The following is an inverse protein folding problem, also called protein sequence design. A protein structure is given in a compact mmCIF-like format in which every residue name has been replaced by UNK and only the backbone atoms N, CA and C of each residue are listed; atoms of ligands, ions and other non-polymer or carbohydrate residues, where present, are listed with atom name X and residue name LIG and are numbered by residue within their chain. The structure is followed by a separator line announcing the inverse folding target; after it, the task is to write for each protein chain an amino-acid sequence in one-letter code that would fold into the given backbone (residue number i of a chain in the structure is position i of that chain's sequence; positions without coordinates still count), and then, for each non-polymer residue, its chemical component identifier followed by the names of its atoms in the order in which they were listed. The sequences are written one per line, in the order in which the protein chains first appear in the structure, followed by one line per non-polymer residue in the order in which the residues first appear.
data_IF_737436623153
#
_entry.id   IF_737436623153
#
_cell.length_a   1.000
_cell.length_b   1.000
_cell.length_c   1.000
_cell.angle_alpha   90.00
_cell.angle_beta   90.00
_cell.angle_gamma   90.00
#
_symmetry.space_group_name_H-M   'P 1'
#
loop_
_entity.id
_entity.type
_entity.pdbx_description
1 polymer ?
#
# COMPACT_ATOMS: atom_id res chain seq x y z
N UNK A 1 5.27 15.20 -7.50
CA UNK A 1 6.44 14.70 -7.84
C UNK A 1 8.07 15.19 -7.65
N UNK A 2 8.53 14.22 -7.49
CA UNK A 2 9.95 14.26 -6.65
C UNK A 2 10.97 14.28 -7.58
N UNK A 3 11.66 15.22 -7.57
CA UNK A 3 12.80 16.12 -8.81
C UNK A 3 13.96 16.43 -7.82
N UNK A 4 15.26 16.09 -8.70
CA UNK A 4 16.35 16.79 -7.70
C UNK A 4 16.10 18.11 -7.96
N UNK A 5 17.11 18.47 -6.96
CA UNK A 5 17.48 20.46 -6.55
C UNK A 5 18.39 20.87 -8.07
N UNK A 6 18.45 21.99 -9.05
CA UNK A 6 18.37 22.16 -9.67
C UNK A 6 17.78 21.79 -11.30
N UNK A 7 16.39 21.19 -11.21
CA UNK A 7 16.11 20.41 -12.44
C UNK A 7 15.76 21.29 -13.02
N UNK A 8 15.22 22.65 -12.96
CA UNK A 8 15.32 23.52 -13.95
C UNK A 8 16.31 24.35 -14.79
N UNK A 9 17.76 23.23 -14.79
CA UNK A 9 18.44 23.37 -15.71
C UNK A 9 18.27 22.23 -16.91
N UNK A 10 17.54 21.32 -16.28
CA UNK A 10 17.58 20.25 -17.61
C UNK A 10 15.79 20.44 -18.22
N UNK A 11 16.01 20.71 -19.48
CA UNK A 11 14.71 21.21 -20.63
C UNK A 11 14.01 20.06 -20.49
N UNK A 12 14.63 18.47 -20.79
CA UNK A 12 13.70 17.41 -20.31
C UNK A 12 12.67 17.22 -19.46
N UNK A 13 13.02 17.87 -18.17
CA UNK A 13 12.59 17.49 -16.82
C UNK A 13 11.52 18.22 -17.13
N UNK A 14 11.79 19.59 -16.95
CA UNK A 14 10.63 20.71 -17.75
C UNK A 14 9.84 20.29 -18.43
N UNK A 15 10.26 19.68 -19.29
CA UNK A 15 9.19 19.25 -20.62
C UNK A 15 8.28 18.29 -19.68
N UNK A 16 8.60 17.28 -19.38
CA UNK A 16 7.70 16.47 -18.43
C UNK A 16 6.93 16.73 -17.55
N UNK A 17 7.18 17.70 -16.93
CA UNK A 17 6.45 18.04 -15.99
C UNK A 17 5.18 19.00 -16.02
N UNK A 18 5.67 19.79 -17.20
CA UNK A 18 4.55 20.46 -17.74
C UNK A 18 3.61 19.60 -18.96
N UNK A 19 4.24 18.71 -19.32
CA UNK A 19 2.94 17.59 -19.64
C UNK A 19 2.14 16.97 -18.74
N UNK A 20 2.77 16.60 -17.40
CA UNK A 20 2.12 15.93 -16.57
C UNK A 20 0.89 17.09 -15.91
N UNK A 21 1.60 18.22 -15.75
CA UNK A 21 1.33 19.51 -15.04
C UNK A 21 -0.78 19.74 -16.23
N UNK A 22 -0.40 19.69 -17.79
CA UNK A 22 -1.14 20.21 -18.31
C UNK A 22 -2.52 18.76 -18.51
N UNK A 23 -1.92 17.75 -18.40
CA UNK A 23 -3.09 16.61 -17.78
C UNK A 23 -3.95 16.54 -16.58
N UNK A 24 -3.07 16.86 -15.64
CA UNK A 24 -3.76 16.87 -14.24
C UNK A 24 -4.11 18.58 -13.43
N UNK A 25 -3.97 19.44 -13.93
CA UNK A 25 -4.54 20.45 -13.56
C UNK A 25 -5.82 20.64 -13.54
N UNK A 26 -6.09 20.56 -15.27
CA UNK A 26 -7.79 20.18 -15.27
C UNK A 26 -8.40 19.17 -14.41
N UNK A 27 -7.89 18.17 -13.92
CA UNK A 27 -8.80 17.24 -13.22
C UNK A 27 -8.70 17.70 -11.57
N UNK A 28 -7.36 18.00 -11.34
CA UNK A 28 -7.26 18.39 -9.63
C UNK A 28 -6.99 19.93 -9.45
N UNK A 29 -7.01 20.61 -10.31
CA UNK A 29 -6.25 22.37 -9.76
C UNK A 29 -5.26 21.88 -9.68
N UNK A 30 -4.27 23.24 -10.09
CA UNK A 30 -3.35 23.61 -9.80
C UNK A 30 -2.53 23.43 -8.77
N UNK A 31 -2.89 24.02 -7.75
CA UNK A 31 -2.70 23.99 -6.15
C UNK A 31 -2.38 22.87 -5.73
N UNK A 32 -3.12 21.55 -6.19
CA UNK A 32 -2.81 20.85 -5.61
C UNK A 32 -1.80 19.75 -6.60
N UNK A 33 -0.83 20.53 -7.25
CA UNK A 33 0.23 20.00 -7.80
C UNK A 33 1.71 20.46 -7.21
N UNK A 34 2.26 18.92 -6.39
CA UNK A 34 3.22 19.51 -5.42
C UNK A 34 4.48 18.99 -6.51
N UNK A 35 5.70 19.90 -6.88
CA UNK A 35 6.92 19.09 -7.10
C UNK A 35 7.85 19.81 -5.53
N UNK A 36 8.31 18.64 -5.26
CA UNK A 36 9.32 18.47 -4.27
C UNK A 36 11.04 18.39 -5.02
N UNK A 37 11.68 19.53 -4.64
CA UNK A 37 12.82 18.77 -4.90
C UNK A 37 13.53 18.72 -3.59
N UNK A 38 14.84 17.57 -4.11
CA UNK A 38 15.19 17.29 -2.90
C UNK A 38 16.57 16.70 -3.49
N UNK A 39 17.28 17.18 -2.49
CA UNK A 39 19.02 16.79 -2.68
C UNK A 39 19.57 15.74 -3.36
N UNK A 40 20.59 15.35 -3.67
CA UNK A 40 21.02 13.86 -4.13
C UNK A 40 22.34 13.31 -3.30
N UNK A 41 21.52 13.71 -1.46
CA UNK A 41 21.96 13.02 -0.75
C UNK A 41 21.21 11.83 -0.60
N UNK A 42 21.52 10.24 -0.31
CA UNK A 42 20.42 9.68 0.05
C UNK A 42 20.32 9.56 1.21
N UNK A 43 20.35 9.97 2.89
CA UNK A 43 19.42 10.10 4.06
C UNK A 43 18.45 11.27 4.01
N UNK A 44 18.93 12.12 3.41
CA UNK A 44 18.72 13.64 3.00
C UNK A 44 17.04 13.38 2.32
N UNK A 45 17.46 12.46 1.23
CA UNK A 45 16.39 12.56 0.14
C UNK A 45 15.01 11.73 0.66
N UNK A 46 15.15 10.55 1.16
CA UNK A 46 14.42 9.95 1.70
C UNK A 46 13.50 10.49 2.97
N UNK A 47 14.46 11.50 4.07
CA UNK A 47 13.44 11.68 5.07
C UNK A 47 12.99 13.03 4.40
N UNK A 48 13.31 13.64 3.91
CA UNK A 48 12.17 15.07 2.54
C UNK A 48 11.28 14.62 2.14
N UNK A 49 11.58 13.40 1.47
CA UNK A 49 10.68 12.89 0.66
C UNK A 49 9.50 11.97 1.86
N UNK A 50 9.62 11.44 2.78
CA UNK A 50 8.84 10.71 3.59
C UNK A 50 8.13 12.42 4.48
N UNK A 51 8.78 12.91 4.76
CA UNK A 51 8.17 14.27 5.08
C UNK A 51 6.82 15.29 4.64
N UNK A 52 7.71 15.36 2.98
CA UNK A 52 6.33 15.97 2.22
C UNK A 52 5.20 15.23 2.38
N UNK A 53 5.36 13.65 1.85
CA UNK A 53 4.10 12.47 1.83
C UNK A 53 3.18 13.08 3.18
N UNK A 54 3.80 12.49 3.97
CA UNK A 54 3.32 12.75 5.35
C UNK A 54 2.26 14.26 5.35
N UNK A 55 2.80 15.11 5.07
CA UNK A 55 2.40 16.32 5.65
C UNK A 55 1.11 16.32 4.50
N UNK A 56 1.01 15.88 3.09
CA UNK A 56 0.21 16.03 2.07
C UNK A 56 -1.08 14.87 2.32
N UNK A 57 -1.06 14.40 3.19
CA UNK A 57 -1.66 12.90 3.20
C UNK A 57 -3.03 13.48 3.42
N UNK A 58 -4.29 12.91 2.35
CA UNK A 58 -5.45 13.12 2.43
C UNK A 58 -6.37 12.23 2.96
N UNK A 59 -7.49 12.94 3.72
CA UNK A 59 -8.35 12.17 4.63
C UNK A 59 -9.00 10.47 3.98
N UNK A 60 -9.02 10.55 3.15
CA UNK A 60 -9.08 9.14 2.16
C UNK A 60 -7.69 8.40 2.75
N UNK A 61 -6.41 8.94 3.44
CA UNK A 61 -5.50 7.84 3.69
C UNK A 61 -4.62 6.93 2.70
N UNK A 62 -5.25 7.26 1.79
CA UNK A 62 -4.52 6.25 -0.13
C UNK A 62 -3.30 6.82 -0.70
N UNK A 63 -2.07 6.02 -0.84
CA UNK A 63 -1.30 6.74 -1.25
C UNK A 63 -1.28 5.76 -2.67
N UNK A 64 -1.27 6.12 -3.98
CA UNK A 64 -1.24 5.49 -5.21
C UNK A 64 0.56 5.99 -5.33
N UNK A 65 1.49 5.56 -5.66
CA UNK A 65 3.22 5.70 -5.78
C UNK A 65 3.10 5.01 -7.27
N UNK A 66 3.28 5.51 -8.24
CA UNK A 66 3.87 5.04 -9.58
C UNK A 66 5.49 5.64 -9.99
N UNK A 67 5.91 4.27 -9.40
CA UNK A 67 7.89 4.07 -9.82
C UNK A 67 8.04 3.47 -11.20
N UNK A 68 7.29 4.30 -12.01
CA UNK A 68 7.88 3.36 -13.38
C UNK A 68 8.62 3.93 -13.98
N UNK A 69 9.17 5.28 -13.84
CA UNK A 69 10.36 5.83 -14.54
C UNK A 69 10.62 7.08 -13.79
N UNK A 70 11.55 7.72 -14.39
CA UNK A 70 12.89 8.77 -12.98
C UNK A 70 14.27 8.06 -12.70
N UNK A 71 15.18 8.67 -11.94
CA UNK A 71 16.24 8.17 -11.42
C UNK A 71 16.40 7.21 -10.73
N UNK A 72 16.87 5.92 -10.96
CA UNK A 72 17.07 4.72 -9.95
C UNK A 72 17.20 5.25 -8.34
N UNK A 73 18.17 6.30 -8.14
CA UNK A 73 18.50 6.48 -6.53
C UNK A 73 16.62 7.38 -6.65
N UNK A 74 15.88 7.80 -7.03
CA UNK A 74 14.99 8.28 -6.45
C UNK A 74 13.74 7.45 -6.11
N UNK A 75 13.70 6.40 -7.17
CA UNK A 75 12.75 5.12 -7.07
C UNK A 75 13.30 4.61 -5.62
N UNK A 76 14.29 4.40 -5.73
CA UNK A 76 14.83 3.76 -4.50
C UNK A 76 14.24 4.46 -3.32
N UNK A 77 15.14 5.54 -2.76
CA UNK A 77 14.45 6.47 -2.15
C UNK A 77 13.07 6.92 -1.45
N UNK A 78 12.00 6.67 -2.99
CA UNK A 78 10.87 6.93 -2.80
C UNK A 78 9.98 5.79 -2.13
N UNK A 79 10.72 4.80 -2.15
CA UNK A 79 9.56 3.29 -1.95
C UNK A 79 10.81 2.94 -0.83
N UNK A 80 11.64 3.46 -0.24
CA UNK A 80 12.35 3.63 1.29
C UNK A 80 11.57 4.54 2.36
N UNK A 81 10.88 5.77 1.74
CA UNK A 81 10.20 6.87 2.46
C UNK A 81 8.98 6.40 2.79
N UNK A 82 8.58 5.77 1.51
CA UNK A 82 6.81 5.08 1.77
C UNK A 82 6.88 3.74 2.81
N UNK A 83 7.84 2.94 3.00
CA UNK A 83 7.98 1.96 3.64
C UNK A 83 7.99 3.20 5.28
N UNK A 84 8.00 3.63 5.66
CA UNK A 84 8.10 4.57 6.93
C UNK A 84 7.09 5.20 7.26
N UNK A 85 6.05 5.21 6.16
CA UNK A 85 4.51 5.77 6.33
C UNK A 85 3.72 4.83 7.47
N UNK A 86 3.00 5.44 7.94
CA UNK A 86 2.19 4.64 9.04
C UNK A 86 0.79 4.93 9.20
N UNK A 87 -0.39 4.03 9.25
CA UNK A 87 -1.69 4.41 9.40
C UNK A 87 -2.48 4.61 7.67
N UNK A 88 -1.92 4.18 6.98
CA UNK A 88 -1.91 4.63 5.23
C UNK A 88 -2.17 3.53 4.53
N UNK A 89 -2.69 3.16 3.71
CA UNK A 89 -2.83 2.24 2.86
C UNK A 89 -1.83 2.61 1.10
N UNK A 90 -0.88 2.36 1.38
CA UNK A 90 0.01 2.42 -0.18
C UNK A 90 -0.16 1.55 -0.72
N UNK A 91 -0.11 1.99 -2.07
CA UNK A 91 -0.17 1.16 -3.18
C UNK A 91 1.11 1.39 -4.55
N UNK A 92 1.82 0.35 -4.73
CA UNK A 92 3.02 0.55 -5.39
C UNK A 92 2.49 -0.01 -6.66
N UNK A 93 2.66 1.49 -8.33
CA UNK A 93 2.61 0.59 -9.49
C UNK A 93 3.82 0.92 -10.41
N UNK A 94 4.37 0.12 -11.11
CA UNK A 94 5.12 0.24 -11.90
C UNK A 94 4.68 -0.69 -13.15
N UNK A 95 5.09 0.19 -14.41
CA UNK A 95 4.91 -0.22 -15.74
C UNK A 95 5.89 -0.99 -16.45
N UNK A 96 5.36 -1.52 -17.06
CA UNK A 96 6.82 -2.66 -17.61
C UNK A 96 7.75 -1.29 -18.96
N UNK A 97 8.57 -1.74 -18.94
CA UNK A 97 8.89 -0.70 -20.46
C UNK A 97 8.49 -0.61 -21.62
N UNK A 98 8.35 -1.97 -21.98
CA UNK A 98 7.54 -2.47 -23.37
C UNK A 98 5.97 -1.91 -23.32
N UNK A 99 5.58 -0.99 -22.36
CA UNK A 99 4.09 -1.09 -22.32
C UNK A 99 3.10 -2.03 -21.97
N UNK A 100 4.07 -2.94 -22.18
CA UNK A 100 2.73 -4.55 -21.59
C UNK A 100 2.25 -4.85 -20.66
N UNK A 101 1.81 -3.36 -19.83
CA UNK A 101 1.29 -3.85 -18.60
C UNK A 101 1.86 -3.17 -17.32
N UNK A 102 1.65 -3.25 -16.26
CA UNK A 102 2.00 -2.74 -15.33
C UNK A 102 1.88 -3.86 -14.19
N UNK A 103 2.78 -3.80 -12.89
CA UNK A 103 2.47 -4.44 -11.64
C UNK A 103 2.00 -3.33 -10.05
N UNK A 104 0.67 -3.95 -9.69
CA UNK A 104 0.14 -3.11 -8.53
C UNK A 104 0.30 -4.04 -7.24
N UNK A 105 1.42 -3.50 -6.52
CA UNK A 105 1.23 -4.11 -5.23
C UNK A 105 0.66 -3.52 -3.71
N UNK A 106 -0.07 -4.00 -3.12
CA UNK A 106 -0.40 -3.15 -2.03
C UNK A 106 0.78 -3.31 -0.47
N UNK A 107 1.56 -2.60 -0.71
CA UNK A 107 2.71 -2.60 0.14
C UNK A 107 2.05 -3.00 1.56
N UNK A 108 1.46 -2.97 2.49
CA UNK A 108 0.84 -3.40 3.66
C UNK A 108 0.85 -4.41 4.04
N UNK A 109 1.19 -5.36 2.86
CA UNK A 109 1.18 -7.01 2.97
C UNK A 109 2.72 -7.75 3.25
N UNK A 110 3.46 -6.18 2.97
CA UNK A 110 4.96 -7.21 2.94
C UNK A 110 5.40 -6.17 4.60
N UNK A 111 4.87 -4.99 5.33
CA UNK A 111 4.99 -4.69 6.48
C UNK A 111 4.18 -5.05 7.37
N UNK A 112 3.40 -6.27 7.31
CA UNK A 112 2.22 -7.00 8.19
C UNK A 112 3.30 -7.86 8.85
N UNK A 113 3.00 -8.12 10.21
CA UNK A 113 3.69 -9.26 11.18
C UNK A 113 3.67 -10.08 10.60
N UNK A 114 4.61 -11.14 10.84
CA UNK A 114 4.56 -12.52 10.62
C UNK A 114 4.13 -13.20 11.63
N UNK A 115 2.42 -13.59 11.24
CA UNK A 115 1.89 -14.13 12.66
C UNK A 115 0.88 -15.49 12.29
N UNK A 116 1.28 -16.74 12.30
CA UNK A 116 1.20 -17.78 12.11
C UNK A 116 -0.54 -17.83 12.53
N UNK A 117 -1.30 -17.23 13.54
CA UNK A 117 -2.31 -17.06 13.89
C UNK A 117 -2.96 -15.97 12.87
N UNK A 118 -2.80 -14.82 11.78
CA UNK A 118 -3.41 -14.74 10.86
C UNK A 118 -3.49 -15.39 9.92
N UNK A 119 -2.47 -16.09 9.42
CA UNK A 119 -2.81 -16.96 8.34
C UNK A 119 -3.51 -17.90 8.72
N UNK A 120 -4.15 -18.57 9.88
CA UNK A 120 -4.91 -19.28 10.31
C UNK A 120 -6.58 -18.87 10.11
N UNK A 121 -6.61 -17.68 10.61
CA UNK A 121 -8.12 -16.50 10.31
C UNK A 121 -7.95 -16.44 8.58
N UNK A 122 -7.29 -16.00 7.94
CA UNK A 122 -7.44 -15.31 6.77
C UNK A 122 -7.83 -16.90 5.65
N UNK A 123 -7.48 -18.33 6.38
CA UNK A 123 -8.04 -19.75 5.67
C UNK A 123 -9.28 -19.25 6.04
N UNK A 124 -9.91 -19.35 7.55
CA UNK A 124 -10.51 -19.55 8.07
C UNK A 124 -12.13 -18.62 7.53
N UNK A 125 -11.64 -17.88 6.75
CA UNK A 125 -12.16 -16.38 5.75
C UNK A 125 -12.11 -17.24 4.56
N UNK A 126 -11.18 -17.31 3.61
CA UNK A 126 -11.46 -17.70 2.58
C UNK A 126 -12.33 -19.36 2.02
N UNK A 127 -12.56 -19.83 3.44
CA UNK A 127 -13.28 -20.98 3.42
C UNK A 127 -14.39 -21.17 3.54
N UNK A 128 -14.92 -19.36 3.87
CA UNK A 128 -16.42 -18.72 3.96
C UNK A 128 -16.78 -18.91 5.67
N UNK A 129 -16.10 -19.36 6.34
CA UNK A 129 -16.15 -19.43 8.22
C UNK A 129 -16.22 -18.22 8.48
N UNK A 130 -17.30 -17.79 9.27
CA UNK A 130 -17.95 -16.71 10.31
C UNK A 130 -16.78 -16.76 11.01
N UNK A 131 -16.39 -15.27 12.11
CA UNK A 131 -15.91 -14.68 12.93
C UNK A 131 -16.09 -16.10 14.06
N UNK A 132 -17.18 -16.46 14.56
CA UNK A 132 -17.59 -16.86 15.47
C UNK A 132 -17.14 -18.52 15.21
N UNK A 133 -17.03 -19.16 14.11
CA UNK A 133 -16.49 -20.66 13.81
C UNK A 133 -14.85 -20.69 14.21
N UNK A 134 -14.50 -20.10 13.28
CA UNK A 134 -12.48 -19.57 13.54
C UNK A 134 -12.27 -19.29 14.37
N UNK A 135 -12.99 -18.84 16.30
CA UNK A 135 -12.66 -18.38 17.22
C UNK A 135 -12.92 -19.65 17.92
N UNK A 136 -13.98 -20.58 17.80
CA UNK A 136 -14.08 -21.91 18.43
C UNK A 136 -13.52 -23.24 17.91
N UNK A 137 -12.40 -22.94 16.48
CA UNK A 137 -11.38 -24.17 15.71
C UNK A 137 -10.41 -23.80 16.45
N UNK A 138 -10.18 -22.38 16.53
CA UNK A 138 -8.85 -21.89 17.15
C UNK A 138 -8.56 -21.89 18.28
N UNK A 139 -9.79 -22.53 19.29
CA UNK A 139 -10.00 -21.90 21.03
C UNK A 139 -9.51 -20.49 21.24
N UNK A 140 -9.79 -19.77 20.56
CA UNK A 140 -9.84 -18.21 20.78
C UNK A 140 -11.11 -16.91 21.42
N UNK A 141 -11.25 -16.21 22.26
CA UNK A 141 -12.61 -15.44 22.08
C UNK A 141 -12.95 -14.67 21.19
N UNK A 142 -14.22 -14.36 20.40
CA UNK A 142 -14.43 -13.98 19.39
C UNK A 142 -13.97 -12.36 19.86
N UNK A 143 -13.67 -11.94 20.60
CA UNK A 143 -13.18 -10.53 20.79
C UNK A 143 -11.66 -10.61 20.24
N UNK A 144 -11.11 -11.90 21.15
CA UNK A 144 -9.25 -11.53 20.40
C UNK A 144 -9.37 -11.55 18.56
N UNK A 145 -10.58 -12.56 18.20
CA UNK A 145 -10.45 -12.44 16.92
C UNK A 145 -10.92 -11.35 15.96
N UNK A 146 -11.93 -10.79 16.90
CA UNK A 146 -12.00 -9.31 16.19
C UNK A 146 -11.17 -7.84 16.29
N UNK A 147 -10.12 -8.41 17.48
CA UNK A 147 -8.77 -7.70 17.57
C UNK A 147 -7.98 -7.87 16.48
N UNK A 148 -7.93 -8.84 16.30
CA UNK A 148 -7.40 -9.90 15.01
C UNK A 148 -6.90 -9.44 13.60
N UNK A 149 -8.53 -9.17 13.65
CA UNK A 149 -9.12 -8.52 12.54
C UNK A 149 -8.87 -7.23 11.86
N UNK A 150 -9.02 -6.17 13.15
CA UNK A 150 -8.65 -5.04 13.53
C UNK A 150 -7.46 -4.66 13.10
N UNK A 151 -6.36 -4.85 13.39
CA UNK A 151 -5.08 -5.44 12.77
C UNK A 151 -4.74 -5.34 11.85
N UNK A 152 -5.40 -6.32 11.20
CA UNK A 152 -5.32 -6.94 9.64
C UNK A 152 -5.82 -5.79 8.92
N UNK A 153 -6.98 -5.53 9.05
CA UNK A 153 -7.49 -4.04 8.06
C UNK A 153 -6.13 -2.95 7.84
N UNK A 154 -5.31 -2.64 9.22
CA UNK A 154 -4.29 -1.79 8.96
C UNK A 154 -3.11 -2.01 7.93
N UNK A 155 -3.36 -3.10 7.56
CA UNK A 155 -2.29 -3.74 6.83
C UNK A 155 -2.73 -4.36 5.34
N UNK A 156 -4.33 -4.23 5.07
CA UNK A 156 -4.82 -3.99 3.85
C UNK A 156 -5.32 -5.86 3.92
N UNK A 157 -5.22 -6.80 4.71
CA UNK A 157 -5.32 -8.10 4.72
C UNK A 157 -6.38 -8.46 4.27
N UNK A 158 -7.42 -7.80 5.12
CA UNK A 158 -8.97 -8.22 5.30
C UNK A 158 -9.60 -6.95 5.26
N UNK A 159 -10.90 -7.04 4.51
CA UNK A 159 -11.39 -5.22 4.60
C UNK A 159 -13.07 -5.85 5.22
N UNK A 160 -13.85 -5.06 5.69
CA UNK A 160 -15.18 -5.26 6.46
C UNK A 160 -16.09 -5.23 5.16
N UNK A 161 -16.76 -5.71 4.67
CA UNK A 161 -17.85 -6.41 3.37
C UNK A 161 -19.06 -5.23 4.19
N UNK A 162 -19.39 -4.93 5.18
CA UNK A 162 -20.17 -3.58 5.30
C UNK A 162 -19.50 -3.19 7.00
N UNK A 163 -19.42 -2.00 6.79
CA UNK A 163 -18.56 -1.27 8.06
C UNK A 163 -19.48 -1.24 9.32
N UNK A 164 -20.60 -1.03 9.08
CA UNK A 164 -21.89 -0.44 9.74
C UNK A 164 -22.49 -1.03 10.56
N UNK A 165 -22.45 -2.39 10.02
CA UNK A 165 -23.28 -3.78 10.94
C UNK A 165 -23.00 -4.44 11.85
N UNK A 166 -23.38 -4.40 13.27
CA UNK A 166 -23.00 -4.90 14.36
C UNK A 166 -22.26 -6.11 14.38
N UNK A 167 -22.11 -6.83 13.53
CA UNK A 167 -21.26 -8.08 13.67
C UNK A 167 -21.02 -7.65 11.65
N UNK A 168 -19.47 -6.66 11.51
CA UNK A 168 -18.99 -6.86 10.21
C UNK A 168 -18.67 -8.34 9.80
N UNK A 169 -19.31 -8.90 8.88
CA UNK A 169 -18.33 -9.91 7.88
C UNK A 169 -16.65 -9.37 7.05
N UNK A 170 -16.21 -10.18 6.77
CA UNK A 170 -14.38 -9.72 6.71
C UNK A 170 -14.69 -10.67 5.15
N UNK A 171 -13.98 -9.77 4.57
CA UNK A 171 -13.69 -10.54 3.07
C UNK A 171 -11.91 -10.56 2.90
N UNK A 172 -11.68 -11.46 2.93
CA UNK A 172 -9.67 -11.29 2.42
C UNK A 172 -9.63 -10.49 0.90
N UNK A 173 -8.61 -9.83 0.95
CA UNK A 173 -8.18 -8.83 0.01
C UNK A 173 -7.11 -9.63 -1.07
N UNK A 174 -6.88 -9.14 -1.61
CA UNK A 174 -5.53 -9.01 -2.87
C UNK A 174 -4.30 -9.33 -1.86
N UNK A 175 -3.85 -8.42 -0.72
CA UNK A 175 -2.89 -8.15 -0.27
C UNK A 175 -3.05 -9.79 0.97
N UNK A 176 -4.16 -10.01 1.30
CA UNK A 176 -3.92 -10.98 2.16
C UNK A 176 -3.70 -12.35 1.69
N UNK A 177 -3.89 -12.35 0.41
CA UNK A 177 -3.78 -13.60 -0.54
C UNK A 177 -2.08 -14.12 -0.64
N UNK A 178 -1.57 -12.56 -0.70
CA UNK A 178 -0.47 -12.72 -0.82
C UNK A 178 0.08 -13.11 0.56
N UNK A 179 -0.06 -12.19 1.40
CA UNK A 179 0.24 -12.37 2.92
C UNK A 179 0.70 -14.26 2.75
N UNK A 180 -0.43 -14.80 2.77
CA UNK A 180 -0.33 -16.14 2.77
C UNK A 180 0.75 -16.75 1.70
N UNK A 181 0.55 -16.59 0.91
CA UNK A 181 1.82 -16.53 -0.05
C UNK A 181 3.27 -16.57 0.51
N UNK A 182 3.90 -15.36 0.75
CA UNK A 182 4.97 -15.24 1.39
C UNK A 182 5.24 -15.71 2.96
N UNK A 183 4.16 -16.03 3.96
CA UNK A 183 4.25 -16.83 4.71
C UNK A 183 4.34 -18.54 4.31
N UNK A 184 4.26 -18.55 3.35
CA UNK A 184 3.85 -20.29 2.92
C UNK A 184 3.02 -21.00 3.77
N UNK A 185 2.08 -20.60 3.76
CA UNK A 185 1.14 -21.21 4.92
C UNK A 185 -0.28 -21.17 3.45
N UNK A 186 -0.48 -22.93 3.70
CA UNK A 186 -1.76 -23.40 2.92
C UNK A 186 -3.07 -23.54 3.72
N UNK A 187 -4.11 -22.66 3.14
CA UNK A 187 -5.17 -23.27 3.69
C UNK A 187 -5.71 -24.87 3.49
N UNK A 188 -5.73 -25.46 4.64
CA UNK A 188 -5.97 -27.04 4.36
C UNK A 188 -7.53 -27.14 3.68
N UNK A 189 -7.54 -26.88 2.55
CA UNK A 189 -8.46 -28.16 1.65
C UNK A 189 -7.23 -28.11 0.28
N UNK A 190 -6.40 -29.52 0.68
CA UNK A 190 -6.76 -29.92 -0.27
C UNK A 190 -8.00 -31.17 -0.52
N UNK A 191 -8.70 -30.51 -1.44
CA UNK A 191 -9.42 -31.69 -2.06
C UNK A 191 -10.02 -31.67 -3.01
N UNK A 192 -10.56 -32.36 -4.70
CA UNK A 192 -9.65 -33.50 -4.57
C UNK A 192 -8.70 -33.68 -5.62
#
# INVERSE_FOLDING_TARGET
MIVPEDYQREQRTLNAIDSIKNIASPIIGEKNIIILEVPLNGEEMVTRISHAITENITDDRLILAVLSGGMRPFIVSTLLALLTIRDVRVIIESDFENLSGYISLELGTFLAPSKRRWAKIICGLLEGKSVRRISEELGLSPATISYELKEMVKYNLVKPEKPNERTPKYLVTKAGKIYMRLQREKCHKEDP
#
